data_IF_034537376417
#
_entry.id   IF_034537376417
#
_cell.length_a   1.000
_cell.length_b   1.000
_cell.length_c   1.000
_cell.angle_alpha   90.00
_cell.angle_beta   90.00
_cell.angle_gamma   90.00
#
_symmetry.space_group_name_H-M   'P 1'
#
loop_
_entity.id
_entity.type
_entity.pdbx_description
1 polymer ?
#
# COMPACT_ATOMS: atom_id res chain seq x y z
N UNK A 1 -3.79 21.82 -7.58
CA UNK A 1 -4.47 20.35 -7.81
C UNK A 1 -3.75 19.92 -9.10
N UNK A 2 -3.10 18.53 -9.16
CA UNK A 2 -2.84 17.88 -10.58
C UNK A 2 -4.24 16.83 -10.37
N UNK A 3 -4.88 17.25 -11.07
CA UNK A 3 -5.86 16.41 -11.40
C UNK A 3 -5.43 15.35 -12.20
N UNK A 4 -6.20 14.14 -12.66
CA UNK A 4 -6.32 12.92 -13.61
C UNK A 4 -4.56 13.50 -14.46
N UNK A 5 -3.79 12.42 -14.09
CA UNK A 5 -2.84 12.19 -14.81
C UNK A 5 -3.07 11.76 -16.37
N UNK A 6 -3.34 10.98 -16.79
CA UNK A 6 -3.93 10.01 -17.89
C UNK A 6 -5.30 9.33 -17.54
N UNK A 7 -5.66 9.81 -18.73
CA UNK A 7 -7.06 9.30 -19.22
C UNK A 7 -6.91 7.80 -19.96
N UNK A 8 -7.69 6.55 -19.91
CA UNK A 8 -7.32 5.52 -20.68
C UNK A 8 -8.38 5.18 -21.39
N UNK A 9 -7.56 4.96 -22.43
CA UNK A 9 -8.75 4.52 -23.80
C UNK A 9 -9.55 3.27 -23.65
N UNK A 10 -10.11 3.02 -22.77
CA UNK A 10 -10.73 1.83 -22.42
C UNK A 10 -11.62 1.82 -21.35
N UNK A 11 -12.73 1.19 -22.07
CA UNK A 11 -13.80 1.14 -21.21
C UNK A 11 -13.69 -0.03 -20.15
N UNK A 12 -13.49 0.80 -18.44
CA UNK A 12 -13.01 0.34 -17.47
C UNK A 12 -14.11 -0.64 -17.26
N UNK A 13 -14.79 -1.85 -17.16
CA UNK A 13 -15.46 -2.99 -16.36
C UNK A 13 -14.39 -3.23 -15.11
N UNK A 14 -13.87 -3.78 -14.45
CA UNK A 14 -13.13 -4.06 -13.44
C UNK A 14 -12.48 -3.30 -12.79
N UNK A 15 -12.34 -3.32 -11.67
CA UNK A 15 -10.82 -2.80 -10.80
C UNK A 15 -10.73 -3.30 -9.80
N UNK A 16 -9.38 -4.17 -9.47
CA UNK A 16 -8.83 -4.94 -8.44
C UNK A 16 -8.15 -4.04 -7.99
N UNK A 17 -8.37 -4.39 -6.16
CA UNK A 17 -7.57 -3.75 -5.17
C UNK A 17 -6.90 -4.29 -4.48
N UNK A 18 -5.89 -4.24 -4.48
CA UNK A 18 -5.11 -5.19 -3.50
C UNK A 18 -4.67 -4.42 -2.11
N UNK A 19 -4.93 -5.04 -0.70
CA UNK A 19 -4.59 -5.10 0.65
C UNK A 19 -2.81 -5.46 0.66
N UNK A 20 -1.97 -4.39 1.12
CA UNK A 20 -0.68 -4.80 1.64
C UNK A 20 -0.81 -5.36 2.68
N UNK A 21 -0.06 -6.90 2.37
CA UNK A 21 0.44 -7.84 4.01
C UNK A 21 0.55 -7.24 4.88
N UNK A 22 0.61 -7.61 6.07
CA UNK A 22 1.03 -7.48 7.69
C UNK A 22 2.18 -6.66 8.09
N UNK A 23 3.16 -7.74 7.25
CA UNK A 23 4.63 -7.40 7.49
C UNK A 23 5.15 -5.60 6.96
N UNK A 24 4.63 -5.53 5.45
CA UNK A 24 4.62 -4.16 5.12
C UNK A 24 4.17 -2.81 6.05
N UNK A 25 2.93 -3.43 6.85
CA UNK A 25 2.82 -2.42 8.30
C UNK A 25 3.79 -2.10 9.21
N UNK A 26 4.79 -3.25 9.57
CA UNK A 26 4.94 -3.04 10.36
C UNK A 26 6.29 -2.52 9.62
N UNK A 27 6.46 -2.61 8.75
CA UNK A 27 7.77 -2.25 7.94
C UNK A 27 7.70 -0.44 7.66
N UNK A 28 6.50 0.14 6.95
CA UNK A 28 5.82 0.98 6.82
C UNK A 28 6.13 1.71 8.67
N UNK A 29 5.60 1.08 9.57
CA UNK A 29 5.90 2.17 11.46
C UNK A 29 7.05 2.43 11.38
N UNK A 30 7.70 1.19 11.45
CA UNK A 30 9.23 1.41 11.60
C UNK A 30 9.42 2.57 11.28
N UNK A 31 9.66 2.24 9.91
CA UNK A 31 10.55 3.24 8.57
C UNK A 31 9.72 4.56 9.11
N UNK A 32 8.55 5.11 9.46
CA UNK A 32 8.13 6.43 9.57
C UNK A 32 8.75 6.90 11.18
N UNK A 33 9.10 5.85 12.01
CA UNK A 33 9.86 6.48 13.38
C UNK A 33 11.12 6.94 13.30
N UNK A 34 11.94 6.02 12.67
CA UNK A 34 13.66 6.32 12.25
C UNK A 34 13.63 6.96 11.58
N UNK A 35 12.78 7.52 10.71
CA UNK A 35 13.16 8.08 9.51
C UNK A 35 13.25 10.15 9.79
N UNK A 36 14.81 10.09 9.77
CA UNK A 36 15.23 11.78 9.45
C UNK A 36 14.24 12.49 8.58
N UNK A 37 13.32 13.48 9.03
CA UNK A 37 12.32 14.22 7.84
C UNK A 37 13.45 15.44 6.91
N UNK A 38 14.63 15.40 8.08
CA UNK A 38 15.16 16.53 7.26
C UNK A 38 16.12 15.96 5.93
N UNK A 39 16.87 15.12 6.82
CA UNK A 39 18.32 14.10 5.96
C UNK A 39 17.38 12.94 4.81
N UNK A 40 15.90 12.78 5.02
CA UNK A 40 15.66 11.23 4.65
C UNK A 40 16.53 9.68 4.74
N UNK A 41 17.54 9.98 5.65
CA UNK A 41 18.54 9.28 5.53
C UNK A 41 17.45 8.23 6.63
N UNK A 42 17.85 6.72 6.33
CA UNK A 42 17.45 5.56 7.37
C UNK A 42 18.04 4.53 6.98
N UNK A 43 18.53 3.84 8.10
CA UNK A 43 19.32 2.96 8.55
C UNK A 43 18.17 1.49 8.22
N UNK A 44 18.52 0.37 7.28
CA UNK A 44 17.58 -0.14 6.84
C UNK A 44 17.39 -1.33 8.24
N UNK A 45 18.70 -1.70 8.45
CA UNK A 45 19.24 -2.66 9.65
C UNK A 45 18.26 -2.67 10.94
N UNK A 46 17.37 -1.54 11.29
CA UNK A 46 16.90 -2.02 12.47
C UNK A 46 15.23 -2.08 11.80
N UNK A 47 15.09 -1.82 11.01
CA UNK A 47 13.81 -2.23 10.01
C UNK A 47 13.24 -3.67 9.62
N UNK A 48 14.53 -4.39 8.81
CA UNK A 48 14.76 -5.03 8.34
C UNK A 48 15.05 -6.27 9.77
N UNK A 49 15.54 -5.85 10.89
CA UNK A 49 15.14 -7.03 12.63
C UNK A 49 14.10 -6.82 12.71
N UNK A 50 13.32 -5.82 12.81
CA UNK A 50 11.94 -5.79 13.54
C UNK A 50 10.81 -6.36 12.55
N UNK A 51 11.07 -6.02 11.20
CA UNK A 51 10.48 -7.41 10.65
C UNK A 51 10.35 -9.11 10.32
N UNK A 52 11.91 -9.03 10.08
CA UNK A 52 12.02 -10.18 10.25
C UNK A 52 12.23 -11.36 12.19
N UNK A 53 11.46 -10.60 12.65
CA UNK A 53 11.11 -10.98 14.29
C UNK A 53 10.11 -11.21 14.41
N UNK A 54 9.05 -10.41 13.40
CA UNK A 54 7.73 -11.20 13.72
C UNK A 54 6.99 -12.13 12.65
N UNK A 55 8.07 -11.36 11.10
CA UNK A 55 7.52 -12.56 9.78
C UNK A 55 9.19 -13.17 9.49
N UNK A 56 9.68 -13.95 10.16
CA UNK A 56 10.99 -14.68 9.92
C UNK A 56 10.73 -15.03 8.52
N UNK A 57 9.79 -15.45 7.41
CA UNK A 57 9.53 -16.51 6.32
C UNK A 57 9.94 -14.77 5.51
N UNK A 58 9.94 -13.56 5.32
CA UNK A 58 9.90 -12.37 4.77
C UNK A 58 11.77 -12.81 4.06
N UNK A 59 12.00 -12.62 2.53
CA UNK A 59 13.60 -12.68 2.57
C UNK A 59 13.81 -11.31 2.84
N UNK A 60 15.03 -10.35 3.35
CA UNK A 60 15.52 -9.37 3.37
C UNK A 60 15.35 -8.47 2.74
N UNK A 61 15.42 -9.35 1.12
CA UNK A 61 15.55 -8.38 -0.35
C UNK A 61 14.42 -7.67 -0.52
N UNK A 62 13.08 -8.94 -0.66
CA UNK A 62 11.50 -7.54 -0.44
C UNK A 62 11.67 -6.84 0.76
N UNK A 63 12.15 -7.09 2.02
CA UNK A 63 11.93 -5.74 2.76
C UNK A 63 12.95 -4.89 2.39
N UNK A 64 14.02 -5.17 1.84
CA UNK A 64 14.75 -3.81 1.24
C UNK A 64 13.93 -2.99 -0.02
N UNK A 65 13.26 -3.82 -0.86
CA UNK A 65 12.86 -3.39 -2.20
C UNK A 65 11.70 -2.36 -1.65
N UNK A 66 11.07 -2.59 -0.83
CA UNK A 66 10.13 -2.07 -0.30
C UNK A 66 10.49 -0.51 0.52
N UNK A 67 11.25 -0.80 1.36
CA UNK A 67 12.00 0.61 2.09
C UNK A 67 13.01 1.25 0.55
N UNK A 68 13.31 1.01 -0.37
CA UNK A 68 13.96 2.01 -1.28
C UNK A 68 12.85 1.96 -2.30
N UNK A 69 11.52 1.69 -2.19
CA UNK A 69 10.45 2.52 -2.75
C UNK A 69 10.28 3.61 -1.65
N UNK A 70 9.86 3.09 -0.49
CA UNK A 70 9.24 3.95 -0.10
C UNK A 70 9.57 5.31 0.10
N UNK A 71 11.10 5.26 0.62
CA UNK A 71 12.23 6.55 0.66
C UNK A 71 12.47 7.52 -0.16
N UNK A 72 11.46 6.88 -1.52
CA UNK A 72 12.44 7.37 -2.70
C UNK A 72 10.39 8.52 -2.49
N UNK A 73 9.87 8.71 -2.20
CA UNK A 73 8.74 9.48 -2.17
C UNK A 73 8.86 10.96 -1.82
N UNK A 74 7.99 11.89 -2.03
CA UNK A 74 7.82 12.85 -1.28
C UNK A 74 7.80 13.08 0.11
N UNK A 75 8.33 14.11 1.01
CA UNK A 75 8.01 14.00 2.13
C UNK A 75 6.20 14.24 2.75
N UNK A 76 5.70 15.06 2.01
CA UNK A 76 4.65 15.40 2.01
C UNK A 76 3.92 13.47 2.22
N UNK A 77 4.13 13.10 1.40
CA UNK A 77 3.66 11.79 1.49
C UNK A 77 3.49 10.99 2.36
N UNK A 78 5.11 10.49 3.15
CA UNK A 78 5.25 10.26 4.46
C UNK A 78 4.54 10.74 6.00
N UNK A 79 4.38 12.06 5.54
CA UNK A 79 3.70 12.74 6.34
C UNK A 79 2.06 12.30 6.59
N UNK A 80 1.88 12.27 5.29
CA UNK A 80 0.21 12.10 4.93
C UNK A 80 0.42 10.71 5.69
N UNK A 81 1.15 9.50 5.34
CA UNK A 81 0.92 7.88 5.72
C UNK A 81 0.90 8.10 7.60
N UNK A 82 1.83 9.17 8.20
CA UNK A 82 1.47 8.83 9.57
C UNK A 82 0.41 9.39 10.21
N UNK A 83 -0.08 10.35 9.36
CA UNK A 83 -1.49 11.05 9.91
C UNK A 83 -2.68 9.41 9.37
N UNK A 84 -2.92 9.34 8.97
CA UNK A 84 -3.83 7.83 8.39
C UNK A 84 -3.59 6.89 9.50
N UNK A 85 -1.91 6.70 9.67
CA UNK A 85 -1.58 5.35 10.40
C UNK A 85 -2.10 5.73 11.49
N UNK A 86 -2.22 6.30 12.36
CA UNK A 86 -2.99 6.77 13.41
C UNK A 86 -4.39 6.81 13.83
N UNK A 87 -5.03 6.80 12.43
CA UNK A 87 -6.81 6.30 12.40
C UNK A 87 -6.66 5.02 11.74
N UNK A 88 -6.09 3.94 10.80
CA UNK A 88 -5.84 2.83 10.65
C UNK A 88 -4.72 2.38 11.34
N UNK A 89 -5.31 1.36 11.85
CA UNK A 89 -4.34 0.71 12.71
C UNK A 89 -3.53 -0.90 11.92
N UNK A 90 -4.16 -1.19 10.90
CA UNK A 90 -3.84 -2.38 9.81
C UNK A 90 -4.35 -2.82 8.67
N UNK A 91 -3.74 -3.84 8.61
CA UNK A 91 -4.40 -4.27 6.80
C UNK A 91 -5.98 -4.23 7.12
N UNK A 92 -5.89 -5.36 8.07
CA UNK A 92 -7.57 -5.55 8.27
C UNK A 92 -8.57 -4.26 8.30
N UNK A 93 -8.48 -3.46 8.91
CA UNK A 93 -9.38 -1.55 9.14
C UNK A 93 -8.93 -1.54 7.45
N UNK A 94 -8.03 -1.30 7.07
CA UNK A 94 -7.90 -1.02 5.56
C UNK A 94 -8.81 -1.74 4.54
N UNK A 95 -9.02 -3.18 4.50
CA UNK A 95 -9.70 -4.14 4.02
C UNK A 95 -11.07 -3.89 4.04
N UNK A 96 -11.45 -3.64 5.63
CA UNK A 96 -12.89 -3.07 5.53
C UNK A 96 -13.22 -1.77 5.19
N UNK A 97 -12.42 -0.94 5.32
CA UNK A 97 -12.53 0.60 4.93
C UNK A 97 -12.82 0.57 3.49
N UNK A 98 -12.24 0.07 2.73
CA UNK A 98 -12.20 -0.56 0.88
C UNK A 98 -13.39 -1.13 0.77
N UNK A 99 -13.41 -2.65 1.33
CA UNK A 99 -14.68 -3.33 1.21
C UNK A 99 -15.83 -2.65 1.32
N UNK A 100 -16.18 -1.65 2.64
CA UNK A 100 -18.07 -1.18 3.09
C UNK A 100 -17.93 0.50 2.38
N UNK A 101 -16.83 0.99 2.06
CA UNK A 101 -16.88 2.49 1.67
C UNK A 101 -16.82 2.61 0.26
N UNK A 102 -15.77 2.20 -0.38
CA UNK A 102 -15.23 2.37 -1.35
C UNK A 102 -16.38 1.92 -2.50
N UNK A 103 -16.98 0.89 -2.61
CA UNK A 103 -18.22 0.47 -3.57
C UNK A 103 -19.43 1.43 -3.58
N UNK A 104 -19.69 1.88 -2.65
CA UNK A 104 -20.56 3.26 -2.74
C UNK A 104 -20.21 3.97 -3.17
N UNK A 105 -18.87 4.65 -3.18
CA UNK A 105 -18.64 5.76 -4.02
C UNK A 105 -17.92 5.99 -5.37
N UNK A 106 -17.35 4.48 -5.38
CA UNK A 106 -16.37 4.17 -6.89
C UNK A 106 -17.25 3.87 -7.99
N UNK A 107 -18.18 2.28 -7.54
CA UNK A 107 -19.49 1.94 -8.52
C UNK A 107 -20.54 2.57 -8.90
N UNK A 108 -20.78 3.28 -7.67
CA UNK A 108 -21.99 4.03 -7.86
C UNK A 108 -21.32 5.70 -8.66
N UNK A 109 -20.49 6.41 -8.10
CA UNK A 109 -19.65 7.39 -9.85
C UNK A 109 -19.03 7.21 -10.95
N UNK A 110 -18.61 5.66 -11.54
CA UNK A 110 -18.03 5.32 -12.17
C UNK A 110 -18.11 3.99 -12.87
N UNK A 111 -19.77 3.27 -12.58
CA UNK A 111 -19.99 2.30 -12.96
C UNK A 111 -18.95 1.10 -13.47
N UNK A 112 -17.82 0.61 -12.69
CA UNK A 112 -16.74 0.05 -12.53
C UNK A 112 -17.46 -0.82 -11.32
N UNK A 113 -16.98 -2.58 -11.38
CA UNK A 113 -17.22 -3.49 -10.51
C UNK A 113 -15.75 -3.29 -9.69
N UNK A 114 -15.88 -3.42 -8.12
CA UNK A 114 -14.70 -3.13 -7.40
C UNK A 114 -14.26 -4.56 -6.69
N UNK A 115 -13.32 -5.14 -6.83
CA UNK A 115 -12.63 -6.44 -6.50
C UNK A 115 -11.96 -5.97 -5.95
N UNK A 116 -12.03 -6.60 -4.42
CA UNK A 116 -10.76 -6.04 -3.20
C UNK A 116 -10.31 -7.16 -2.67
N UNK A 117 -8.73 -7.36 -2.07
CA UNK A 117 -7.67 -8.67 -1.95
C UNK A 117 -6.65 -8.23 -0.97
N UNK A 118 -6.44 -9.14 -0.73
CA UNK A 118 -5.20 -9.52 0.25
C UNK A 118 -3.66 -9.68 -0.90
N UNK A 119 -3.05 -8.81 -0.51
CA UNK A 119 -1.62 -9.29 -1.30
C UNK A 119 -1.28 -11.03 -1.20
N UNK A 120 -1.27 -11.12 -0.07
CA UNK A 120 -0.65 -12.81 -0.10
C UNK A 120 -1.88 -14.07 -0.61
N UNK A 121 -3.30 -13.49 -0.36
CA UNK A 121 -4.44 -13.93 -0.77
C UNK A 121 -4.81 -13.90 -2.44
N UNK A 122 -4.51 -13.24 -3.21
CA UNK A 122 -4.80 -12.56 -4.41
C UNK A 122 -5.28 -13.90 -5.57
N UNK A 123 -6.40 -13.82 -5.73
CA UNK A 123 -6.59 -14.86 -6.69
C UNK A 123 -6.23 -14.57 -7.96
N UNK A 124 -6.74 -12.98 -8.54
CA UNK A 124 -6.79 -13.03 -9.80
C UNK A 124 -5.61 -11.62 -9.86
N UNK A 125 -4.53 -11.51 -10.35
CA UNK A 125 -3.34 -10.91 -10.44
C UNK A 125 -2.85 -10.82 -11.70
N UNK A 126 -3.30 -10.58 -12.84
CA UNK A 126 -2.15 -10.62 -13.98
C UNK A 126 -1.06 -9.84 -14.41
N UNK A 127 -1.11 -8.62 -13.76
CA UNK A 127 -0.33 -7.64 -13.68
C UNK A 127 0.95 -7.46 -12.67
N UNK A 128 0.73 -8.51 -11.58
CA UNK A 128 1.42 -8.41 -10.76
C UNK A 128 1.15 -6.88 -9.29
N UNK A 129 0.29 -6.85 -9.80
CA UNK A 129 0.03 -5.24 -8.76
C UNK A 129 0.07 -5.62 -7.63
N UNK A 130 -0.43 -7.09 -6.75
CA UNK A 130 -0.57 -7.17 -5.57
C UNK A 130 0.88 -7.11 -4.66
N UNK A 131 1.94 -7.71 -5.78
CA UNK A 131 3.19 -7.07 -4.75
C UNK A 131 3.32 -5.72 -4.69
N UNK A 132 2.95 -4.95 -5.15
CA UNK A 132 3.10 -3.39 -5.24
C UNK A 132 2.54 -2.39 -4.23
N UNK A 133 1.50 -2.77 -3.73
CA UNK A 133 0.33 -2.32 -2.40
C UNK A 133 1.91 -2.39 -1.32
N UNK A 134 1.57 -0.84 -1.11
CA UNK A 134 1.62 -0.70 0.38
C UNK A 134 0.94 0.05 1.12
N UNK A 135 0.65 -0.40 2.42
CA UNK A 135 -0.26 -0.01 3.83
C UNK A 135 -0.60 1.34 2.68
N UNK A 136 -2.24 1.40 3.02
CA UNK A 136 -3.15 2.49 3.06
C UNK A 136 -2.87 3.37 1.36
N UNK A 137 -2.13 2.34 0.07
CA UNK A 137 -1.84 2.71 -1.45
C UNK A 137 -2.35 1.13 -1.72
N UNK A 138 -3.49 0.84 -1.68
CA UNK A 138 -3.39 -0.10 -2.66
C UNK A 138 -2.77 -0.64 -4.23
N UNK A 139 -2.55 -2.01 -4.53
CA UNK A 139 -2.18 -2.00 -5.47
C UNK A 139 -3.39 -1.79 -6.33
N UNK A 140 -3.41 -1.24 -7.57
CA UNK A 140 -4.60 -1.44 -8.59
C UNK A 140 -4.02 -1.81 -9.89
N UNK A 141 -5.28 -2.42 -10.19
CA UNK A 141 -5.36 -3.21 -11.64
C UNK A 141 -6.50 -3.22 -11.84
N UNK A 142 -6.68 -2.59 -12.99
CA UNK A 142 -7.96 -1.99 -14.24
C UNK A 142 -8.00 -2.78 -15.65
N UNK A 143 -9.24 -3.39 -15.79
CA UNK A 143 -9.38 -4.44 -17.35
C UNK A 143 -10.67 -3.71 -17.71
#
# INVERSE_FOLDING_TARGET
>A
MKGVVKALPIEVERTYLYVADEWKWTLLSTLLEILDPITKKVAFSPIIEQVKSKYPEIEASAIIKVIKDLVKRPLAELEEYKSLMDVIHGPSEEEVILTTIAPKYVERGLNIELHIQKEGDASYDPAKRASRAVPLKPGIHVE
#
